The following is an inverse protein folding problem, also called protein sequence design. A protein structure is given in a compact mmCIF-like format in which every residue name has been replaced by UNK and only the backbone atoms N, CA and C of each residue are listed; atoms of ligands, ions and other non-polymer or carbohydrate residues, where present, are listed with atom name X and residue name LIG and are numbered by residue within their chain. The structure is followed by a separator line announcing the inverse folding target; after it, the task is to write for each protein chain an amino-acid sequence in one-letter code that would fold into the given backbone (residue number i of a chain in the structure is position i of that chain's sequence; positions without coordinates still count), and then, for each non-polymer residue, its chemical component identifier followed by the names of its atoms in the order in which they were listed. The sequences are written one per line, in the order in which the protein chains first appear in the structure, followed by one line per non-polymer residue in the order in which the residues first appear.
data_IF_401876425743
#
_entry.id   IF_401876425743
#
_cell.length_a   1.000
_cell.length_b   1.000
_cell.length_c   1.000
_cell.angle_alpha   90.00
_cell.angle_beta   90.00
_cell.angle_gamma   90.00
#
_symmetry.space_group_name_H-M   'P 1'
#
loop_
_entity.id
_entity.type
_entity.pdbx_description
1 polymer ?
#
# COMPACT_ATOMS: atom_id res chain seq x y z
N UNK A 1 -16.30 21.08 3.96
CA UNK A 1 -17.38 19.85 3.64
C UNK A 1 -17.20 18.64 3.72
N UNK A 2 -17.64 17.80 4.26
CA UNK A 2 -17.38 16.22 4.25
C UNK A 2 -17.84 15.62 3.27
N UNK A 3 -17.19 15.27 2.56
CA UNK A 3 -17.54 14.44 1.10
C UNK A 3 -17.90 13.02 1.07
N UNK A 4 -18.79 12.86 0.71
CA UNK A 4 -19.12 11.58 0.95
C UNK A 4 -18.16 10.50 0.21
N UNK A 5 -18.24 9.31 0.94
CA UNK A 5 -17.28 8.31 0.21
C UNK A 5 -18.14 6.70 0.00
N UNK A 6 -17.34 5.86 -0.66
CA UNK A 6 -18.16 4.46 -0.96
C UNK A 6 -17.51 3.98 0.40
N UNK A 7 -18.88 3.67 1.42
CA UNK A 7 -18.66 2.45 2.61
C UNK A 7 -18.43 1.06 2.07
N UNK A 8 -19.68 0.62 1.75
CA UNK A 8 -19.86 -0.43 1.02
C UNK A 8 -19.74 -0.51 -0.45
N UNK A 9 -19.15 -1.96 -1.16
CA UNK A 9 -19.60 -2.43 -2.46
C UNK A 9 -20.06 -4.02 -2.12
N UNK A 10 -21.14 -4.10 -2.46
CA UNK A 10 -21.07 -5.93 -2.72
C UNK A 10 -21.42 -6.27 -4.34
N UNK A 11 -20.68 -7.42 -4.56
CA UNK A 11 -21.17 -7.55 -5.67
C UNK A 11 -21.83 -9.41 -5.62
N UNK A 12 -22.58 -9.58 -6.24
CA UNK A 12 -23.38 -11.20 -6.03
C UNK A 12 -23.55 -11.33 -7.53
N UNK A 13 -22.70 -12.35 -7.51
CA UNK A 13 -22.03 -13.63 -8.96
C UNK A 13 -23.20 -13.99 -8.69
N UNK A 14 -23.20 -14.55 -10.00
CA UNK A 14 -24.07 -16.03 -10.32
C UNK A 14 -23.41 -17.18 -10.54
N UNK A 15 -23.94 -18.27 -9.78
CA UNK A 15 -23.28 -19.57 -10.40
C UNK A 15 -23.64 -19.73 -11.75
N UNK A 16 -22.12 -20.61 -12.18
CA UNK A 16 -22.75 -21.04 -13.82
C UNK A 16 -24.11 -21.49 -13.91
N UNK A 17 -24.96 -21.23 -15.29
CA UNK A 17 -26.57 -21.81 -15.56
C UNK A 17 -27.54 -21.08 -14.77
N UNK A 18 -27.37 -20.31 -14.11
CA UNK A 18 -28.09 -19.40 -13.68
C UNK A 18 -28.79 -18.54 -13.78
N UNK A 19 -29.91 -18.00 -14.73
CA UNK A 19 -30.40 -17.03 -15.71
C UNK A 19 -30.47 -15.65 -15.28
N UNK A 20 -30.94 -15.16 -13.60
CA UNK A 20 -30.79 -13.94 -13.25
C UNK A 20 -29.21 -13.23 -13.17
N UNK A 21 -29.66 -11.89 -13.56
CA UNK A 21 -28.75 -11.12 -13.56
C UNK A 21 -27.91 -11.46 -12.10
N UNK A 22 -26.45 -10.86 -12.25
CA UNK A 22 -25.53 -10.31 -11.49
C UNK A 22 -26.37 -9.23 -11.09
N UNK A 23 -26.38 -9.16 -9.08
CA UNK A 23 -26.65 -8.05 -8.46
C UNK A 23 -25.63 -7.54 -7.67
N UNK A 24 -25.57 -6.16 -7.24
CA UNK A 24 -24.82 -5.68 -6.55
C UNK A 24 -25.54 -4.18 -5.78
N UNK A 25 -24.94 -3.99 -4.45
CA UNK A 25 -25.42 -3.02 -4.29
C UNK A 25 -23.91 -2.08 -3.89
N UNK A 26 -24.29 -0.61 -3.41
CA UNK A 26 -23.53 0.28 -2.51
C UNK A 26 -24.34 0.95 -1.30
N UNK A 27 -23.09 1.04 -0.84
CA UNK A 27 -23.77 2.14 0.62
C UNK A 27 -22.69 3.66 0.36
N UNK A 28 -23.41 4.19 0.75
CA UNK A 28 -22.41 5.78 0.73
C UNK A 28 -22.23 5.97 2.51
N UNK A 29 -21.02 6.54 2.46
CA UNK A 29 -21.32 6.76 3.46
C UNK A 29 -20.62 8.36 4.05
N UNK A 30 -20.27 8.43 5.27
CA UNK A 30 -20.00 10.22 5.44
C UNK A 30 -19.88 10.56 7.18
N UNK A 31 -18.60 11.41 7.68
CA UNK A 31 -18.66 11.62 8.47
C UNK A 31 -19.47 12.92 8.21
N UNK A 32 -20.39 13.52 9.67
CA UNK A 32 -21.78 14.55 9.69
C UNK A 32 -21.45 15.55 10.88
N UNK A 33 -21.02 16.37 11.09
CA UNK A 33 -21.17 17.31 12.48
C UNK A 33 -22.52 17.01 12.98
N UNK A 34 -23.58 16.37 13.62
CA UNK A 34 -24.84 16.97 13.90
C UNK A 34 -25.25 17.72 14.78
N UNK A 35 -26.41 18.93 14.29
CA UNK A 35 -26.48 19.90 15.41
C UNK A 35 -26.70 19.37 16.85
N UNK A 36 -25.51 19.84 17.45
CA UNK A 36 -25.70 19.60 19.19
C UNK A 36 -24.56 18.36 19.34
N UNK A 37 -24.33 17.91 18.23
CA UNK A 37 -23.29 16.57 18.83
C UNK A 37 -21.85 17.45 19.20
N UNK A 38 -21.20 16.15 20.20
CA UNK A 38 -19.95 17.17 20.89
C UNK A 38 -18.93 16.74 19.95
N UNK A 39 -19.05 15.69 19.08
CA UNK A 39 -18.03 15.02 17.84
C UNK A 39 -18.67 14.62 17.20
N UNK A 40 -18.09 14.41 15.25
CA UNK A 40 -18.50 14.07 13.94
C UNK A 40 -18.79 12.70 14.37
N UNK A 41 -19.97 12.69 13.80
CA UNK A 41 -20.57 11.16 13.63
C UNK A 41 -21.05 10.06 11.94
N UNK A 42 -20.75 8.70 12.09
CA UNK A 42 -20.98 8.24 10.47
C UNK A 42 -22.17 8.12 10.51
N UNK A 43 -22.44 8.59 9.47
CA UNK A 43 -23.85 8.56 8.68
C UNK A 43 -24.05 7.94 7.26
N UNK A 44 -24.66 6.43 7.07
CA UNK A 44 -24.78 6.00 5.71
C UNK A 44 -26.12 6.66 5.02
N UNK A 45 -26.47 5.59 3.92
CA UNK A 45 -27.77 5.59 3.41
C UNK A 45 -28.37 4.78 3.10
N UNK A 46 -27.74 3.71 3.90
CA UNK A 46 -28.39 2.26 3.50
C UNK A 46 -28.02 1.97 1.99
N UNK A 47 -28.14 0.77 1.39
CA UNK A 47 -27.76 0.02 -0.03
C UNK A 47 -28.79 0.65 -0.85
N UNK A 48 -27.99 1.01 -1.42
CA UNK A 48 -28.46 1.45 -2.83
C UNK A 48 -29.39 0.75 -4.28
N UNK A 49 -29.98 0.72 -4.76
CA UNK A 49 -30.27 -0.27 -6.41
C UNK A 49 -28.96 0.38 -6.88
N UNK A 50 -28.68 -0.67 -8.10
CA UNK A 50 -27.96 -0.80 -9.06
C UNK A 50 -28.01 1.16 -9.78
N UNK A 51 -29.55 0.81 -9.62
CA UNK A 51 -30.11 2.16 -10.83
C UNK A 51 -29.69 3.63 -10.41
N UNK A 52 -30.21 3.71 -8.85
CA UNK A 52 -29.58 4.98 -7.91
C UNK A 52 -28.10 4.95 -7.57
N UNK A 53 -27.50 3.86 -7.86
CA UNK A 53 -25.94 3.92 -7.58
C UNK A 53 -24.82 4.92 -8.98
N UNK A 54 -25.54 4.19 -9.71
CA UNK A 54 -25.94 4.67 -11.04
C UNK A 54 -25.49 6.05 -11.64
N UNK A 55 -26.94 6.47 -11.17
CA UNK A 55 -27.32 7.92 -11.04
C UNK A 55 -26.67 8.64 -9.95
N UNK A 56 -25.66 8.34 -8.89
CA UNK A 56 -25.38 8.79 -7.60
C UNK A 56 -23.27 9.04 -8.36
N UNK A 57 -23.47 8.45 -9.77
CA UNK A 57 -21.89 8.09 -9.72
C UNK A 57 -21.19 6.88 -9.65
N UNK A 58 -21.72 6.03 -9.42
CA UNK A 58 -21.09 4.49 -8.71
C UNK A 58 -21.46 4.04 -9.61
N UNK A 59 -21.16 3.76 -10.80
CA UNK A 59 -21.30 2.71 -11.97
C UNK A 59 -20.34 1.52 -11.28
N UNK A 60 -21.16 -0.03 -11.66
CA UNK A 60 -20.54 -0.93 -11.54
C UNK A 60 -18.81 -0.90 -12.28
N UNK A 61 -18.54 -0.25 -13.66
CA UNK A 61 -17.57 -0.35 -14.04
C UNK A 61 -16.49 0.44 -13.14
N UNK A 62 -17.14 2.06 -12.65
CA UNK A 62 -15.94 2.81 -12.25
C UNK A 62 -15.51 2.67 -10.73
N UNK A 63 -16.60 1.51 -10.15
CA UNK A 63 -16.28 1.12 -8.74
C UNK A 63 -14.80 0.13 -9.14
N UNK A 64 -15.28 -1.19 -9.86
CA UNK A 64 -13.98 -1.40 -10.24
C UNK A 64 -12.57 -0.87 -10.37
N UNK A 65 -12.78 -0.05 -11.87
CA UNK A 65 -12.10 0.88 -11.92
C UNK A 65 -10.94 1.69 -10.75
N UNK A 66 -11.48 2.44 -10.56
CA UNK A 66 -11.35 2.57 -9.18
C UNK A 66 -10.44 1.64 -8.14
N UNK A 67 -11.03 0.22 -7.53
CA UNK A 67 -10.47 -0.72 -7.15
C UNK A 67 -9.15 -0.84 -7.78
N UNK A 68 -9.04 -1.26 -9.09
CA UNK A 68 -8.18 -1.70 -9.73
C UNK A 68 -6.97 -0.71 -9.53
N UNK A 69 -7.31 0.48 -9.51
CA UNK A 69 -6.23 1.63 -9.70
C UNK A 69 -5.63 1.57 -8.48
N UNK A 70 -6.17 1.53 -7.61
CA UNK A 70 -6.14 1.75 -5.88
C UNK A 70 -5.01 0.90 -5.88
N UNK A 71 -5.29 -0.66 -5.77
CA UNK A 71 -4.80 -1.93 -6.03
C UNK A 71 -3.20 -1.73 -6.88
N UNK A 72 -3.27 -1.17 -7.74
CA UNK A 72 -2.12 -1.02 -8.76
C UNK A 72 -0.83 -0.18 -8.15
N UNK A 73 -1.76 1.49 -7.57
CA UNK A 73 -0.75 2.22 -6.91
C UNK A 73 -0.13 1.41 -5.44
N UNK A 74 -0.93 0.75 -5.14
CA UNK A 74 -0.80 0.21 -3.91
C UNK A 74 0.44 -0.62 -3.98
N UNK A 75 0.93 -1.65 -5.11
CA UNK A 75 1.51 -2.50 -5.60
C UNK A 75 2.79 -1.77 -5.69
N UNK A 76 2.58 -0.48 -6.42
CA UNK A 76 3.48 0.76 -6.96
C UNK A 76 4.54 0.57 -5.99
N UNK A 77 4.11 0.93 -4.62
CA UNK A 77 4.18 1.79 -3.61
C UNK A 77 4.97 0.51 -2.71
N UNK A 78 4.83 -0.55 -2.72
CA UNK A 78 5.44 -1.69 -2.15
C UNK A 78 6.56 -1.79 -3.05
N UNK A 79 6.39 -2.12 -4.22
CA UNK A 79 7.86 -2.25 -4.82
C UNK A 79 8.82 -1.45 -4.44
N UNK A 80 8.48 0.23 -4.67
CA UNK A 80 9.58 0.96 -4.25
C UNK A 80 9.73 0.81 -3.03
N UNK A 81 9.10 0.77 -1.94
CA UNK A 81 10.02 0.39 -0.36
C UNK A 81 10.47 -0.79 -0.32
N UNK A 82 10.25 -2.10 -0.93
CA UNK A 82 11.27 -3.11 -1.13
C UNK A 82 12.35 -2.63 -1.93
N UNK A 83 12.58 -1.69 -2.51
CA UNK A 83 13.61 -1.74 -3.27
C UNK A 83 14.58 -0.44 -2.54
N UNK A 84 14.01 0.44 -1.81
CA UNK A 84 14.62 1.33 -0.74
C UNK A 84 15.19 0.83 0.09
N UNK A 85 14.61 -0.94 0.76
CA UNK A 85 14.85 -1.30 2.12
C UNK A 85 16.53 -2.75 1.17
N UNK A 86 16.35 -2.47 0.17
CA UNK A 86 17.39 -3.10 -0.21
C UNK A 86 18.74 -2.60 0.01
N UNK A 87 18.46 -1.30 -1.08
CA UNK A 87 19.50 -0.51 -1.46
C UNK A 87 20.07 -0.20 0.42
N UNK A 88 19.43 0.16 1.49
CA UNK A 88 19.55 0.11 2.81
C UNK A 88 20.59 -1.00 2.85
N UNK A 89 20.12 -2.26 2.73
CA UNK A 89 20.84 -3.07 3.57
C UNK A 89 21.94 -3.05 2.74
N UNK A 90 22.20 -3.08 1.37
CA UNK A 90 23.58 -3.30 0.76
C UNK A 90 24.32 -2.10 0.78
N UNK A 91 23.91 -1.03 1.65
CA UNK A 91 24.70 -0.14 1.91
C UNK A 91 25.16 0.08 3.30
N UNK A 92 24.58 -0.08 4.41
CA UNK A 92 24.93 -1.14 5.50
C UNK A 92 26.10 -2.56 5.55
N UNK A 93 25.90 -3.34 4.82
CA UNK A 93 26.59 -4.55 4.72
C UNK A 93 28.17 -3.85 3.99
N UNK A 94 27.86 -2.76 3.19
CA UNK A 94 29.12 -2.42 2.16
C UNK A 94 29.66 -1.54 3.91
N UNK A 95 29.52 -0.75 4.65
CA UNK A 95 29.66 -0.14 5.58
C UNK A 95 30.42 -1.20 6.94
N UNK A 96 29.79 -2.07 6.97
CA UNK A 96 30.10 -3.34 7.77
C UNK A 96 31.78 -3.42 7.15
N UNK A 97 31.57 -4.34 5.91
CA UNK A 97 32.74 -4.58 5.55
C UNK A 97 33.64 -3.94 5.32
N UNK A 98 33.66 -2.55 4.98
CA UNK A 98 34.45 -1.83 5.65
C UNK A 98 34.89 -0.97 6.87
N UNK A 99 34.43 -1.50 8.37
CA UNK A 99 34.66 -1.18 9.25
C UNK A 99 35.82 -3.24 9.42
N UNK A 100 35.29 -4.21 8.69
CA UNK A 100 36.18 -5.29 8.94
C UNK A 100 37.17 -5.59 8.25
N UNK A 101 37.71 -5.16 7.60
CA UNK A 101 38.22 -5.07 6.46
C UNK A 101 39.39 -5.20 7.05
N UNK A 102 40.36 -6.12 7.21
CA UNK A 102 41.42 -6.37 7.86
C UNK A 102 43.01 -5.02 7.37
N UNK A 103 43.30 -4.53 8.09
CA UNK A 103 44.26 -2.98 7.67
C UNK A 103 45.30 -3.90 6.87
N UNK A 104 45.58 -3.70 5.73
CA UNK A 104 46.92 -4.18 5.29
C UNK A 104 47.87 -4.25 5.83
N UNK A 105 48.82 -4.98 6.66
CA UNK A 105 49.93 -4.83 7.21
C UNK A 105 51.33 -3.76 6.76
N UNK A 106 51.01 -3.28 6.75
CA UNK A 106 52.54 -2.50 6.13
C UNK A 106 53.38 -3.07 6.42
N UNK A 107 54.50 -3.23 5.62
CA UNK A 107 55.65 -3.71 6.01
C UNK A 107 56.55 -4.87 6.67
N UNK A 108 57.20 -6.23 5.99
CA UNK A 108 58.16 -6.34 6.26
C UNK A 108 59.08 -5.52 7.50
N UNK A 109 59.34 -5.81 8.28
CA UNK A 109 60.16 -4.81 8.75
C UNK A 109 61.64 -5.88 8.49
N UNK A 110 62.97 -5.37 7.87
CA UNK A 110 63.80 -6.05 7.11
C UNK A 110 64.48 -6.54 8.65
N UNK A 111 64.37 -7.46 8.83
CA UNK A 111 65.61 -7.36 10.66
C UNK A 111 67.01 -7.62 9.75
N UNK A 112 67.58 -6.26 10.79
CA UNK A 112 69.27 -6.12 10.41
C UNK A 112 69.98 -7.35 10.73
N UNK A 113 70.60 -7.72 9.73
CA UNK A 113 72.12 -8.43 9.56
C UNK A 113 72.89 -8.46 11.10
N UNK A 114 73.59 -8.86 11.74
CA UNK A 114 74.28 -9.06 12.87
C UNK A 114 75.48 -9.56 12.69
N UNK A 115 76.36 -8.14 12.55
CA UNK A 115 77.69 -9.31 12.19
C UNK A 115 78.25 -10.16 12.92
N UNK A 116 78.74 -11.12 13.28
CA UNK A 116 79.30 -12.18 13.64
C UNK A 116 80.52 -11.26 14.35
N UNK A 117 80.93 -11.31 15.53
CA UNK A 117 82.22 -11.05 16.03
C UNK A 117 83.53 -12.39 16.55
#
# INVERSE_FOLDING_TARGET
MNKPYLYEFLYRGRPEGDSEPPAWHVVIGQMVQLPGAAAPQFVSSGPLTPEQAEAAGHSLSAVLDGINAAALAGRDAAVADAAAARRERDDALRRLAEITAPTPATGDDPVPDVPAA
#
